data_IF_020368796674
#
_entry.id   IF_020368796674
#
_cell.length_a   1.000
_cell.length_b   1.000
_cell.length_c   1.000
_cell.angle_alpha   90.00
_cell.angle_beta   90.00
_cell.angle_gamma   90.00
#
_symmetry.space_group_name_H-M   'P 1'
#
loop_
_entity.id
_entity.type
_entity.pdbx_description
1 polymer ?
#
# COMPACT_ATOMS: atom_id res chain seq x y z
N UNK A 1 -10.28 -20.49 10.93
CA UNK A 1 -10.38 -19.21 11.34
C UNK A 1 -8.85 -19.03 11.39
N UNK A 2 -8.25 -18.62 10.03
CA UNK A 2 -6.96 -17.75 10.07
C UNK A 2 -6.72 -16.62 10.93
N UNK A 3 -5.90 -16.29 11.95
CA UNK A 3 -5.69 -15.25 13.16
C UNK A 3 -4.22 -15.11 12.65
N UNK A 4 -4.10 -14.29 11.12
CA UNK A 4 -3.42 -13.58 10.43
C UNK A 4 -2.80 -12.46 11.35
N UNK A 5 -1.42 -13.08 11.37
CA UNK A 5 -0.81 -11.79 12.06
C UNK A 5 -0.81 -10.53 11.36
N UNK A 6 -0.53 -8.84 12.05
CA UNK A 6 -0.34 -7.84 11.05
C UNK A 6 0.67 -7.99 10.19
N UNK A 7 1.57 -8.84 10.93
CA UNK A 7 3.02 -8.83 10.06
C UNK A 7 3.04 -9.53 9.14
N UNK A 8 2.19 -10.87 8.90
CA UNK A 8 1.64 -11.49 7.76
C UNK A 8 1.25 -11.29 6.67
N UNK A 9 0.08 -10.15 7.19
CA UNK A 9 -0.89 -9.37 5.99
C UNK A 9 0.23 -8.13 5.49
N UNK A 10 1.00 -7.65 6.17
CA UNK A 10 2.12 -6.70 5.56
C UNK A 10 3.21 -7.42 4.57
N UNK A 11 3.51 -8.55 5.11
CA UNK A 11 4.35 -9.13 4.32
C UNK A 11 3.77 -9.76 2.65
N UNK A 12 2.65 -10.25 3.33
CA UNK A 12 1.76 -10.60 1.89
C UNK A 12 1.33 -10.18 1.04
N UNK A 13 0.71 -8.92 1.31
CA UNK A 13 0.59 -7.39 0.67
C UNK A 13 2.02 -7.01 -0.42
N UNK A 14 2.75 -6.92 0.75
CA UNK A 14 4.76 -6.41 -0.03
C UNK A 14 4.80 -7.31 -1.36
N UNK A 15 4.57 -8.68 -1.08
CA UNK A 15 4.96 -9.67 -2.18
C UNK A 15 4.39 -9.56 -3.48
N UNK A 16 3.03 -9.17 -2.78
CA UNK A 16 1.97 -9.30 -4.00
C UNK A 16 2.61 -7.65 -5.14
N UNK A 17 3.00 -6.90 -3.93
CA UNK A 17 3.01 -5.39 -4.84
C UNK A 17 4.50 -5.56 -5.46
N UNK A 18 5.26 -6.48 -4.88
CA UNK A 18 6.52 -5.76 -5.49
C UNK A 18 6.42 -7.42 -6.60
N UNK A 19 5.42 -8.12 -6.67
CA UNK A 19 5.39 -8.57 -7.61
C UNK A 19 4.83 -7.98 -9.26
N UNK A 20 3.73 -7.28 -8.67
CA UNK A 20 3.31 -6.22 -9.68
C UNK A 20 4.36 -4.97 -10.54
N UNK A 21 5.06 -4.39 -9.17
CA UNK A 21 6.49 -3.58 -10.11
C UNK A 21 7.03 -4.63 -11.22
N UNK A 22 7.35 -6.08 -10.70
CA UNK A 22 8.53 -6.45 -11.33
C UNK A 22 7.39 -7.22 -12.95
N UNK A 23 6.26 -7.31 -12.80
CA UNK A 23 5.68 -6.99 -13.99
C UNK A 23 5.82 -6.24 -15.11
N UNK A 24 5.29 -5.29 -14.46
CA UNK A 24 5.24 -3.84 -15.00
C UNK A 24 5.13 -2.45 -14.32
N UNK A 25 6.20 -1.70 -14.00
CA UNK A 25 6.99 -0.59 -13.47
C UNK A 25 5.16 0.69 -13.68
N UNK A 26 4.90 0.45 -15.08
CA UNK A 26 3.69 1.66 -15.46
C UNK A 26 2.15 1.14 -14.56
N UNK A 27 2.28 0.01 -14.36
CA UNK A 27 0.68 -0.57 -14.21
C UNK A 27 0.67 -0.31 -12.51
N UNK A 28 1.91 -0.73 -11.71
CA UNK A 28 2.52 -0.95 -10.87
C UNK A 28 2.25 0.88 -10.35
N UNK A 29 2.96 1.66 -10.78
CA UNK A 29 3.05 2.79 -10.18
C UNK A 29 1.54 3.69 -10.52
N UNK A 30 1.10 3.46 -11.48
CA UNK A 30 -0.54 3.84 -11.40
C UNK A 30 -1.33 3.35 -10.54
N UNK A 31 -1.34 1.86 -10.34
CA UNK A 31 -2.34 1.14 -9.11
C UNK A 31 -1.69 1.64 -7.91
N UNK A 32 -0.34 2.09 -7.27
CA UNK A 32 0.02 2.15 -6.06
C UNK A 32 -0.77 3.96 -5.98
N UNK A 33 -0.74 4.71 -7.09
CA UNK A 33 -0.58 6.33 -6.52
C UNK A 33 -2.19 5.96 -6.96
N UNK A 34 -3.11 5.40 -7.32
CA UNK A 34 -4.69 5.45 -7.45
C UNK A 34 -5.03 4.54 -6.05
N UNK A 35 -5.00 3.34 -5.73
CA UNK A 35 -5.30 2.92 -4.46
C UNK A 35 -5.01 3.53 -2.86
N UNK A 36 -3.51 4.07 -3.26
CA UNK A 36 -2.68 4.64 -2.30
C UNK A 36 -3.59 5.55 -1.87
N UNK A 37 -3.67 6.83 -3.01
CA UNK A 37 -4.73 8.06 -2.74
C UNK A 37 -6.16 7.69 -2.16
N UNK A 38 -6.81 6.67 -2.48
CA UNK A 38 -7.82 5.77 -2.42
C UNK A 38 -8.40 6.29 -0.38
N UNK A 39 -7.36 4.39 -0.21
CA UNK A 39 -7.01 4.16 0.94
C UNK A 39 -6.59 5.06 2.18
N UNK A 40 -5.34 6.14 1.34
CA UNK A 40 -5.27 6.94 2.43
C UNK A 40 -6.43 7.90 2.77
N UNK A 41 -7.42 8.55 1.76
CA UNK A 41 -8.79 9.19 1.81
C UNK A 41 -9.58 8.63 2.68
N UNK A 42 -10.15 7.33 2.61
CA UNK A 42 -10.78 6.27 3.87
C UNK A 42 -10.27 6.59 5.08
N UNK A 43 -8.79 6.13 5.11
CA UNK A 43 -8.05 5.94 6.79
C UNK A 43 -8.50 7.44 7.42
N UNK A 44 -7.82 8.36 6.61
CA UNK A 44 -8.09 10.13 7.24
C UNK A 44 -9.68 9.95 7.69
N UNK A 45 -10.55 10.28 6.43
CA UNK A 45 -12.10 10.50 6.82
C UNK A 45 -12.27 9.55 7.92
N UNK A 46 -11.69 7.59 8.60
CA UNK A 46 -12.09 6.76 9.19
C UNK A 46 -11.35 7.52 10.77
N UNK A 47 -10.46 8.43 10.65
CA UNK A 47 -9.85 8.57 11.60
C UNK A 47 -10.77 9.69 11.85
N UNK A 48 -11.07 10.89 11.45
CA UNK A 48 -12.33 11.95 11.92
C UNK A 48 -13.26 11.49 12.52
N UNK A 49 -13.96 10.52 11.51
CA UNK A 49 -15.06 9.67 12.17
C UNK A 49 -14.89 9.32 13.92
N UNK A 50 -14.08 8.40 13.65
CA UNK A 50 -13.68 7.58 14.92
C UNK A 50 -13.15 8.69 16.30
N UNK A 51 -12.64 10.16 15.95
CA UNK A 51 -12.47 11.57 17.01
C UNK A 51 -13.48 12.23 17.24
N UNK A 52 -14.69 12.19 16.31
CA UNK A 52 -15.37 12.67 16.86
C UNK A 52 -16.64 11.74 17.60
N UNK A 53 -16.91 10.41 17.02
CA UNK A 53 -17.75 9.49 18.02
C UNK A 53 -16.87 8.31 18.01
N UNK A 54 -17.07 7.94 19.17
CA UNK A 54 -15.53 6.81 19.81
C UNK A 54 -16.84 5.46 18.70
N UNK A 55 -16.34 4.81 17.59
CA UNK A 55 -17.15 4.27 16.98
C UNK A 55 -17.10 3.05 17.42
N UNK A 56 -15.99 2.25 18.40
CA UNK A 56 -15.63 1.64 19.33
C UNK A 56 -15.15 0.34 18.03
N UNK A 57 -14.83 0.95 16.56
CA UNK A 57 -13.71 0.14 15.86
C UNK A 57 -12.28 -0.36 16.23
N UNK A 58 -12.60 -1.53 15.94
CA UNK A 58 -11.48 -2.34 16.59
C UNK A 58 -10.16 -0.94 15.92
N UNK A 59 -9.13 -1.18 16.87
CA UNK A 59 -7.60 -0.48 15.85
C UNK A 59 -6.51 -1.23 15.16
N UNK A 60 -6.65 -2.72 14.94
CA UNK A 60 -6.96 -3.52 14.15
C UNK A 60 -6.85 -2.85 12.35
N UNK A 61 -8.20 -3.07 12.16
CA UNK A 61 -8.87 -2.19 11.01
C UNK A 61 -8.11 -0.98 10.71
N UNK A 62 -7.71 -0.02 11.41
CA UNK A 62 -6.14 1.06 11.17
C UNK A 62 -5.32 0.75 10.90
N UNK A 63 -5.04 -0.12 11.83
CA UNK A 63 -3.38 -0.80 11.68
C UNK A 63 -3.15 -1.69 10.53
N UNK A 64 -4.16 -2.58 9.26
CA UNK A 64 -4.26 -3.22 7.94
C UNK A 64 -4.36 -1.64 7.20
N UNK A 65 -5.22 -1.04 7.59
CA UNK A 65 -5.18 0.00 6.15
C UNK A 65 -4.10 0.94 6.52
N UNK A 66 -3.64 1.10 7.65
CA UNK A 66 -2.28 1.43 7.06
C UNK A 66 -1.17 0.86 6.59
N UNK A 67 -1.15 -0.31 6.60
CA UNK A 67 -0.07 -1.34 6.05
C UNK A 67 -0.40 -1.47 4.93
N UNK A 68 -1.34 -1.20 4.37
CA UNK A 68 -1.65 -1.82 2.48
C UNK A 68 -1.71 0.22 2.37
N UNK A 69 -1.38 0.76 2.65
CA UNK A 69 -0.63 1.79 2.02
C UNK A 69 0.78 2.14 2.10
N UNK A 70 1.32 1.61 3.16
CA UNK A 70 2.74 1.57 3.36
C UNK A 70 3.47 0.31 2.46
N UNK A 71 2.81 -0.63 2.31
CA UNK A 71 3.08 -2.11 1.22
C UNK A 71 3.45 -1.18 -0.27
N UNK A 72 2.46 -0.94 -0.87
CA UNK A 72 2.44 -0.11 -2.10
C UNK A 72 3.65 0.57 -2.30
N UNK A 73 3.86 1.84 -1.15
CA UNK A 73 5.52 2.44 -1.47
C UNK A 73 5.86 2.05 -1.11
N UNK A 74 6.74 0.72 0.22
CA UNK A 74 7.62 0.47 0.43
C UNK A 74 8.36 -0.23 -1.20
N UNK A 75 6.90 -0.91 -1.68
CA UNK A 75 7.51 -1.45 -2.93
C UNK A 75 8.11 -1.19 -3.44
N UNK A 76 8.02 0.29 -4.26
CA UNK A 76 7.63 1.25 -5.21
C UNK A 76 8.95 1.99 -4.58
N UNK A 77 9.63 1.91 -3.72
CA UNK A 77 10.86 2.44 -3.00
C UNK A 77 11.65 1.17 -3.59
N UNK A 78 11.56 0.26 -2.67
CA UNK A 78 12.42 -1.32 -3.31
C UNK A 78 12.98 -1.22 -4.41
N UNK A 79 11.57 -1.26 -5.17
CA UNK A 79 11.86 -1.73 -6.61
C UNK A 79 12.69 -0.25 -7.31
N UNK A 80 12.66 1.00 -7.18
CA UNK A 80 13.29 2.43 -7.35
C UNK A 80 15.06 2.37 -7.31
N UNK A 81 15.03 1.86 -5.92
CA UNK A 81 16.55 1.62 -5.64
C UNK A 81 17.20 0.58 -6.40
N UNK A 82 16.35 -0.78 -6.49
CA UNK A 82 16.85 -1.49 -7.14
C UNK A 82 17.38 -1.23 -8.62
N UNK A 83 16.60 -0.91 -9.43
CA UNK A 83 16.53 -0.72 -10.53
C UNK A 83 17.33 0.91 -11.15
N UNK A 84 17.78 1.87 -9.96
CA UNK A 84 18.18 3.10 -9.91
C UNK A 84 17.64 3.98 -10.62
N UNK A 85 16.43 3.84 -10.46
CA UNK A 85 15.30 4.83 -11.02
C UNK A 85 14.94 4.64 -12.56
N UNK A 86 15.38 4.06 -13.15
CA UNK A 86 15.18 3.56 -14.04
C UNK A 86 13.86 2.98 -14.50
N UNK A 87 12.65 3.72 -14.51
CA UNK A 87 11.45 3.50 -14.86
C UNK A 87 11.38 3.22 -16.10
N UNK A 88 11.23 1.84 -17.06
CA UNK A 88 11.04 1.53 -18.35
C UNK A 88 10.05 2.06 -19.20
N UNK A 89 8.71 2.42 -18.78
CA UNK A 89 8.09 3.50 -19.22
C UNK A 89 8.50 4.87 -19.67
N UNK A 90 9.38 5.43 -18.95
CA UNK A 90 9.69 6.51 -18.88
C UNK A 90 11.12 6.72 -19.69
N UNK A 91 11.78 5.69 -20.14
CA UNK A 91 12.97 5.56 -21.14
C UNK A 91 12.46 5.50 -21.86
N UNK A 92 11.36 5.37 -22.25
CA UNK A 92 10.66 4.66 -23.61
C UNK A 92 11.01 5.82 -24.72
N UNK A 93 11.46 6.43 -24.70
CA UNK A 93 11.75 7.63 -25.71
C UNK A 93 12.93 8.15 -26.27
#
# INVERSE_FOLDING_TARGET
MLRLSLFEIFFLELIIWLGIWLMSDFIATLLTLIIGAIVSAVLIIALMSESMERSKVPRKYFYVMLLSIIAPLISAVIYVVLFQGQLDFLHKH
#
